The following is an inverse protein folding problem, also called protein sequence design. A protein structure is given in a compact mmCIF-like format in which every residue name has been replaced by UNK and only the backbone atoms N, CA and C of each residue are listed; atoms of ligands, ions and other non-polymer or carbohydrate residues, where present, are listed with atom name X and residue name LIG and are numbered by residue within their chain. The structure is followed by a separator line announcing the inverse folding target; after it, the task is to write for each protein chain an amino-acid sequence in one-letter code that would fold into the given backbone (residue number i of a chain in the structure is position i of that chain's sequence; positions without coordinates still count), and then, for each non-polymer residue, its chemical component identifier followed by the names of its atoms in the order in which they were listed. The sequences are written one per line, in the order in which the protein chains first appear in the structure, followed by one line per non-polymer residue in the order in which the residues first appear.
data_IF_873437450323
#
_entry.id   IF_873437450323
#
_cell.length_a   1.000
_cell.length_b   1.000
_cell.length_c   1.000
_cell.angle_alpha   90.00
_cell.angle_beta   90.00
_cell.angle_gamma   90.00
#
_symmetry.space_group_name_H-M   'P 1'
#
loop_
_entity.id
_entity.type
_entity.pdbx_description
1 polymer ?
#
# COMPACT_ATOMS: atom_id res chain seq x y z
N UNK A 1 43.47 -6.70 -44.69
CA UNK A 1 42.09 -6.67 -44.51
C UNK A 1 41.50 -6.00 -42.92
N UNK A 2 40.65 -4.74 -42.41
CA UNK A 2 40.88 -4.72 -41.36
C UNK A 2 39.22 -4.80 -41.12
N UNK A 3 38.53 -6.11 -40.66
CA UNK A 3 37.43 -5.88 -40.29
C UNK A 3 37.17 -5.20 -38.43
N UNK A 4 36.63 -4.15 -39.20
CA UNK A 4 35.97 -2.82 -37.86
C UNK A 4 35.10 -3.70 -37.16
N UNK A 5 35.54 -4.08 -36.07
CA UNK A 5 34.01 -4.38 -35.33
C UNK A 5 33.77 -3.40 -34.56
N UNK A 6 32.36 -2.96 -34.86
CA UNK A 6 31.98 -2.37 -34.79
C UNK A 6 30.67 -2.63 -33.22
N UNK A 7 31.46 -2.34 -32.46
CA UNK A 7 30.51 -2.76 -30.74
C UNK A 7 29.66 -1.33 -30.88
N UNK A 8 27.92 -1.74 -30.85
CA UNK A 8 26.90 -1.27 -30.46
C UNK A 8 26.96 -1.39 -29.19
N UNK A 9 27.31 -0.66 -28.31
CA UNK A 9 27.21 0.17 -27.30
C UNK A 9 25.48 -0.12 -27.02
N UNK A 10 24.94 -0.79 -26.82
CA UNK A 10 24.02 -0.92 -26.37
C UNK A 10 23.51 -0.25 -24.53
N UNK A 11 23.82 0.96 -24.37
CA UNK A 11 23.37 1.88 -23.47
C UNK A 11 21.90 1.06 -23.04
N UNK A 12 21.58 0.97 -21.75
CA UNK A 12 21.03 0.60 -21.01
C UNK A 12 20.03 1.85 -21.02
N UNK A 13 18.92 2.43 -22.01
CA UNK A 13 17.61 3.72 -21.51
C UNK A 13 17.75 3.31 -19.96
N UNK A 14 18.08 4.14 -18.89
CA UNK A 14 17.92 4.68 -17.63
C UNK A 14 15.75 4.52 -17.94
N UNK A 15 16.05 3.38 -16.79
CA UNK A 15 14.24 3.08 -16.86
C UNK A 15 13.58 4.48 -16.01
N UNK A 16 12.76 5.30 -16.31
CA UNK A 16 12.21 5.83 -14.81
C UNK A 16 12.09 5.35 -13.88
N UNK A 17 12.78 5.41 -12.78
CA UNK A 17 13.30 5.13 -11.68
C UNK A 17 12.18 5.70 -10.76
N UNK A 18 10.75 4.84 -10.35
CA UNK A 18 10.31 5.21 -9.14
C UNK A 18 10.57 6.38 -8.26
N UNK A 19 10.46 7.49 -7.88
CA UNK A 19 10.89 8.25 -6.13
C UNK A 19 11.56 7.33 -5.19
N UNK A 20 12.46 7.58 -4.59
CA UNK A 20 12.52 7.09 -3.18
C UNK A 20 11.80 6.95 -2.26
N UNK A 21 11.06 8.33 -2.04
CA UNK A 21 9.83 8.47 -1.20
C UNK A 21 8.54 7.16 -1.96
N UNK A 22 8.25 7.17 -3.11
CA UNK A 22 7.15 6.50 -3.67
C UNK A 22 7.93 5.16 -3.33
N UNK A 23 8.88 4.42 -3.37
CA UNK A 23 9.37 3.10 -2.85
C UNK A 23 9.48 2.87 -1.57
N UNK A 24 9.64 3.43 -0.40
CA UNK A 24 9.59 3.86 0.56
C UNK A 24 7.99 3.03 0.78
N UNK A 25 6.84 4.16 0.11
CA UNK A 25 5.66 4.39 0.76
C UNK A 25 5.15 3.06 0.23
N UNK A 26 5.47 2.13 -1.46
CA UNK A 26 5.02 1.06 -1.69
C UNK A 26 5.39 -0.03 -0.64
N UNK A 27 6.97 -0.32 -0.08
CA UNK A 27 6.95 -0.93 1.22
C UNK A 27 6.44 -0.92 2.28
N UNK A 28 5.94 0.18 2.58
CA UNK A 28 5.34 0.24 3.62
C UNK A 28 3.73 -0.04 4.17
N UNK A 29 3.49 0.56 2.69
CA UNK A 29 1.91 -0.34 2.45
C UNK A 29 2.06 -1.88 2.61
N UNK A 30 3.21 -2.23 1.56
CA UNK A 30 2.93 -3.82 1.73
C UNK A 30 3.03 -4.47 2.97
N UNK A 31 3.78 -4.32 3.72
CA UNK A 31 3.82 -4.56 5.10
C UNK A 31 2.46 -4.82 5.85
N UNK A 32 2.14 -3.15 5.86
CA UNK A 32 0.60 -3.04 6.28
C UNK A 32 -0.68 -3.94 5.75
N UNK A 33 -0.72 -4.01 4.60
CA UNK A 33 -1.64 -4.99 3.84
C UNK A 33 -1.81 -6.53 4.40
N UNK A 34 -1.57 -6.82 5.45
CA UNK A 34 -2.42 -8.09 5.85
C UNK A 34 -3.16 -7.02 6.72
N UNK A 35 -2.69 -6.32 8.12
CA UNK A 35 -3.65 -5.48 8.80
C UNK A 35 -4.51 -4.71 8.19
N UNK A 36 -4.58 -4.05 6.93
CA UNK A 36 -5.43 -2.94 6.44
C UNK A 36 -6.78 -4.20 5.88
N UNK A 37 -5.70 -5.32 5.24
CA UNK A 37 -6.91 -6.23 4.75
C UNK A 37 -8.22 -7.04 5.64
N UNK A 38 -7.17 -7.32 6.76
CA UNK A 38 -8.16 -7.49 8.02
C UNK A 38 -9.25 -6.64 8.59
N UNK A 39 -8.27 -5.06 8.72
CA UNK A 39 -9.55 -3.84 9.30
C UNK A 39 -10.72 -3.66 8.35
N UNK A 40 -10.64 -3.89 6.94
CA UNK A 40 -11.63 -3.73 6.09
C UNK A 40 -12.65 -4.79 6.40
N UNK A 41 -12.32 -6.49 6.28
CA UNK A 41 -13.33 -7.38 6.36
C UNK A 41 -13.92 -7.34 7.60
N UNK A 42 -12.92 -6.54 8.96
CA UNK A 42 -13.64 -6.27 9.92
C UNK A 42 -14.70 -4.72 10.07
N UNK A 43 -14.66 -4.04 9.24
CA UNK A 43 -15.15 -2.55 9.32
C UNK A 43 -16.55 -3.50 8.78
N UNK A 44 -16.79 -3.85 7.40
CA UNK A 44 -18.34 -4.58 7.09
C UNK A 44 -18.56 -5.99 7.87
N UNK A 45 -18.03 -6.55 8.54
CA UNK A 45 -18.44 -7.62 9.80
C UNK A 45 -19.06 -6.74 10.88
N UNK A 46 -18.56 -5.59 11.08
CA UNK A 46 -18.90 -4.42 12.32
C UNK A 46 -20.50 -3.77 12.10
N UNK A 47 -20.80 -3.63 10.65
CA UNK A 47 -21.48 -2.91 10.16
C UNK A 47 -22.69 -3.85 9.86
N UNK A 48 -22.26 -5.11 9.34
CA UNK A 48 -23.30 -6.38 9.30
C UNK A 48 -23.92 -6.66 10.33
N UNK A 49 -23.12 -6.86 12.13
CA UNK A 49 -23.84 -7.52 13.00
C UNK A 49 -24.39 -6.01 13.60
N UNK A 50 -24.01 -5.23 13.44
CA UNK A 50 -24.82 -3.94 13.96
C UNK A 50 -26.12 -3.74 13.54
N UNK A 51 -26.30 -4.41 12.12
CA UNK A 51 -27.79 -4.02 11.15
C UNK A 51 -28.58 -5.44 11.32
N UNK A 52 -27.98 -6.45 12.23
CA UNK A 52 -28.64 -7.27 12.33
C UNK A 52 -28.81 -8.00 14.14
N UNK A 53 -28.63 -6.86 14.84
CA UNK A 53 -28.56 -7.03 16.28
C UNK A 53 -28.00 -7.68 17.02
N UNK A 54 -26.64 -8.32 16.15
CA UNK A 54 -26.09 -9.45 17.03
C UNK A 54 -24.75 -8.94 17.93
N UNK A 55 -24.88 -7.94 19.32
CA UNK A 55 -24.96 -7.50 20.32
C UNK A 55 -23.07 -8.09 20.51
N UNK A 56 -23.11 -9.70 20.76
CA UNK A 56 -22.11 -9.98 21.14
C UNK A 56 -21.08 -10.64 20.56
N UNK A 57 -21.29 -10.87 18.98
CA UNK A 57 -20.79 -11.05 17.61
C UNK A 57 -19.78 -8.95 17.52
N UNK A 58 -20.55 -7.87 17.68
CA UNK A 58 -20.32 -6.69 17.41
C UNK A 58 -19.48 -6.73 18.71
N UNK A 59 -19.32 -6.75 19.85
CA UNK A 59 -18.38 -6.39 20.96
C UNK A 59 -17.20 -7.01 20.15
N UNK A 60 -17.05 -8.35 19.97
CA UNK A 60 -15.66 -9.29 19.66
C UNK A 60 -15.04 -8.52 18.82
N UNK A 61 -16.08 -8.18 17.63
CA UNK A 61 -15.16 -7.86 15.89
C UNK A 61 -14.27 -6.69 16.61
N UNK A 62 -15.18 -5.88 17.08
CA UNK A 62 -14.66 -4.45 18.05
C UNK A 62 -13.49 -4.88 18.63
N UNK A 63 -13.35 -5.47 19.72
CA UNK A 63 -12.14 -5.77 20.76
C UNK A 63 -11.40 -6.32 19.25
N UNK A 64 -11.26 -7.36 18.47
CA UNK A 64 -10.54 -7.29 17.53
C UNK A 64 -9.59 -6.32 16.50
N UNK A 65 -10.64 -5.36 16.09
CA UNK A 65 -9.84 -4.13 15.42
C UNK A 65 -9.13 -3.20 16.30
N UNK A 66 -9.37 -2.90 18.06
CA UNK A 66 -8.98 -2.54 18.73
C UNK A 66 -7.73 -2.99 19.11
N UNK A 67 -7.47 -4.39 18.92
CA UNK A 67 -6.43 -5.05 18.88
C UNK A 67 -5.27 -4.93 18.02
N UNK A 68 -6.23 -4.95 16.86
CA UNK A 68 -5.13 -4.90 15.56
C UNK A 68 -4.26 -2.90 15.27
N UNK A 69 -5.20 -2.11 15.79
CA UNK A 69 -4.86 -0.70 16.03
C UNK A 69 -3.92 -0.41 17.16
N UNK A 70 -4.01 -1.51 18.49
CA UNK A 70 -2.97 -0.84 19.69
C UNK A 70 -1.82 -1.51 18.84
N UNK A 71 -1.41 -2.95 18.40
CA UNK A 71 -0.37 -3.44 17.66
C UNK A 71 0.73 -2.56 17.32
N UNK A 72 1.64 -2.44 18.24
CA UNK A 72 3.13 -1.12 18.33
C UNK A 72 3.45 -0.82 16.72
N UNK A 73 3.84 -2.70 16.02
CA UNK A 73 4.50 -2.08 14.80
C UNK A 73 3.36 -1.84 13.64
N UNK A 74 2.16 -2.47 13.71
CA UNK A 74 1.05 -1.49 13.03
C UNK A 74 0.99 -0.22 13.06
N UNK A 75 0.81 0.37 14.04
CA UNK A 75 0.75 1.66 15.12
C UNK A 75 2.40 2.37 14.19
N UNK A 76 2.75 1.88 14.11
CA UNK A 76 4.41 2.51 13.81
C UNK A 76 3.86 2.89 12.26
N UNK A 77 3.46 1.73 11.74
CA UNK A 77 3.98 1.51 10.25
C UNK A 77 2.71 2.52 9.55
N UNK A 78 1.54 2.62 10.24
CA UNK A 78 0.29 3.31 9.64
C UNK A 78 0.97 5.04 9.79
N UNK A 79 1.85 5.30 11.11
CA UNK A 79 2.29 6.93 11.21
C UNK A 79 3.48 7.10 10.29
N UNK A 80 4.26 5.98 9.79
CA UNK A 80 5.22 6.11 8.80
C UNK A 80 4.32 6.01 7.44
N UNK A 81 3.18 5.40 7.49
CA UNK A 81 2.62 5.42 6.02
C UNK A 81 1.89 7.03 5.65
N UNK A 82 1.26 7.91 6.52
CA UNK A 82 0.88 9.11 6.89
C UNK A 82 1.91 9.88 6.05
N UNK A 83 2.73 9.86 6.74
CA UNK A 83 4.15 11.16 6.78
C UNK A 83 4.23 10.79 5.00
N UNK A 84 4.77 9.72 4.67
CA UNK A 84 5.16 9.11 2.96
C UNK A 84 3.45 9.47 2.19
N UNK A 85 2.90 9.68 2.91
CA UNK A 85 1.52 9.60 1.73
C UNK A 85 1.65 11.00 1.39
N UNK A 86 1.57 12.04 2.69
CA UNK A 86 1.53 13.50 2.28
C UNK A 86 2.85 14.26 1.47
N UNK A 87 4.25 13.20 1.20
CA UNK A 87 5.21 13.56 0.38
C UNK A 87 4.63 12.80 -0.85
N UNK A 88 4.08 11.81 -1.55
CA UNK A 88 3.92 10.97 -2.73
C UNK A 88 2.73 11.55 -2.98
N UNK A 89 1.52 11.42 -2.54
CA UNK A 89 0.69 11.89 -3.12
C UNK A 89 0.17 13.65 -2.57
N UNK A 90 -0.81 13.73 -3.44
CA UNK A 90 -1.26 15.18 -3.94
C UNK A 90 -2.36 15.40 -2.57
N UNK A 91 -3.48 16.71 -2.42
CA UNK A 91 -4.79 16.18 -1.64
C UNK A 91 -5.68 15.61 -2.34
N UNK A 92 -5.49 15.58 -4.10
CA UNK A 92 -6.75 14.24 -4.23
C UNK A 92 -5.96 12.62 -4.31
N UNK A 93 -5.11 12.52 -2.89
CA UNK A 93 -4.38 11.10 -3.01
C UNK A 93 -3.98 10.67 -4.84
N UNK A 94 -3.61 11.34 -5.74
CA UNK A 94 -2.60 11.21 -6.67
C UNK A 94 -1.02 11.63 -6.53
N UNK A 95 -0.88 10.63 -7.22
CA UNK A 95 1.32 10.60 -7.30
C UNK A 95 1.16 12.21 -7.65
N UNK A 96 2.20 12.47 -7.15
CA UNK A 96 2.94 14.12 -7.04
C UNK A 96 3.69 13.87 -8.21
N UNK A 97 4.57 12.51 -8.58
CA UNK A 97 5.71 12.82 -9.74
C UNK A 97 5.08 11.66 -10.38
N UNK A 98 4.99 12.11 -11.61
CA UNK A 98 4.10 11.14 -13.21
C UNK A 98 5.03 9.81 -13.37
N UNK A 99 6.12 9.28 -12.65
CA UNK A 99 6.97 8.18 -12.23
C UNK A 99 6.35 7.41 -11.52
N UNK A 100 5.71 7.55 -10.52
CA UNK A 100 5.31 7.05 -9.30
C UNK A 100 3.98 6.37 -9.82
N UNK A 101 3.07 6.89 -10.48
CA UNK A 101 1.63 6.33 -11.13
C UNK A 101 1.76 5.36 -11.23
N UNK A 102 2.43 4.26 -11.85
CA UNK A 102 2.08 3.23 -12.12
C UNK A 102 2.38 1.90 -11.32
N UNK A 103 3.87 2.43 -10.26
CA UNK A 103 4.22 1.40 -9.54
C UNK A 103 3.00 1.98 -8.13
N UNK A 104 2.53 2.34 -7.75
CA UNK A 104 1.30 3.23 -7.12
C UNK A 104 0.22 2.59 -7.15
N UNK A 105 -0.31 3.09 -7.93
CA UNK A 105 -1.58 2.13 -8.84
C UNK A 105 -1.23 0.41 -8.81
N UNK A 106 -0.47 -0.18 -9.09
CA UNK A 106 -0.27 -1.44 -9.73
C UNK A 106 -0.15 -2.31 -8.33
N UNK A 107 0.38 -1.70 -7.16
CA UNK A 107 0.49 -1.78 -5.77
C UNK A 107 -0.92 -2.02 -4.87
N UNK A 108 -1.81 -0.77 -5.28
CA UNK A 108 -2.96 -0.65 -4.69
C UNK A 108 -4.39 -1.72 -5.20
N UNK A 109 -3.78 -1.81 -6.45
CA UNK A 109 -4.74 -2.85 -7.10
C UNK A 109 -4.75 -4.48 -6.70
N UNK A 110 -3.07 -4.81 -6.92
CA UNK A 110 -2.71 -5.91 -6.04
C UNK A 110 -3.31 -6.13 -4.79
N UNK A 111 -2.98 -4.99 -3.96
CA UNK A 111 -3.26 -5.09 -2.45
C UNK A 111 -4.73 -5.80 -1.90
N UNK A 112 -5.58 -5.04 -2.98
CA UNK A 112 -7.34 -4.87 -3.51
C UNK A 112 -7.70 -6.35 -3.68
N UNK A 113 -7.31 -7.02 -4.74
CA UNK A 113 -7.41 -8.30 -5.30
C UNK A 113 -6.88 -9.84 -4.34
N UNK A 114 -6.00 -9.15 -3.68
CA UNK A 114 -5.19 -10.31 -2.70
C UNK A 114 -5.54 -10.29 -1.76
N UNK A 115 -6.48 -9.27 -1.07
CA UNK A 115 -7.47 -9.25 0.18
C UNK A 115 -8.37 -9.89 0.06
N UNK A 116 -9.40 -10.16 -1.11
CA UNK A 116 -10.81 -11.05 -1.33
C UNK A 116 -11.83 -9.65 -1.10
#
# INVERSE_FOLDING_TARGET
MRRLLLCLLFAPLPALAITPGAQEFIDVSAKLEPAQCEKRKLRRAIVLAGVEGRAADLQKLRARFAQINADPETARLEKRLAVLGARVLDSQGRPRHPEDLDAISLQQRQAFYRCG
#
